data_IF_517067449222
#
_entry.id   IF_517067449222
#
_cell.length_a   1.000
_cell.length_b   1.000
_cell.length_c   1.000
_cell.angle_alpha   90.00
_cell.angle_beta   90.00
_cell.angle_gamma   90.00
#
_symmetry.space_group_name_H-M   'P 1'
#
loop_
_entity.id
_entity.type
_entity.pdbx_description
1 polymer ?
#
# COMPACT_ATOMS: atom_id res chain seq x y z
N UNK A 1 -18.49 -28.17 -7.59
CA UNK A 1 -17.69 -26.78 -8.31
C UNK A 1 -18.23 -25.89 -7.24
N UNK A 2 -16.68 -24.75 -7.01
CA UNK A 2 -17.11 -23.70 -6.09
C UNK A 2 -17.98 -22.26 -6.67
N UNK A 3 -18.58 -22.00 -6.61
CA UNK A 3 -19.13 -21.05 -6.94
C UNK A 3 -18.58 -19.62 -6.50
N UNK A 4 -18.56 -17.95 -7.10
CA UNK A 4 -18.11 -17.05 -6.07
C UNK A 4 -18.49 -16.58 -4.86
N UNK A 5 -19.69 -17.11 -4.64
CA UNK A 5 -20.36 -16.73 -3.26
C UNK A 5 -19.55 -18.05 -1.80
N UNK A 6 -18.84 -18.46 -2.42
CA UNK A 6 -18.58 -19.56 -1.57
C UNK A 6 -16.87 -19.25 -1.17
N UNK A 7 -16.65 -17.74 -2.06
CA UNK A 7 -15.31 -17.34 -1.47
C UNK A 7 -15.74 -15.78 -0.80
N UNK A 8 -16.72 -15.05 -1.27
CA UNK A 8 -16.86 -13.79 -1.14
C UNK A 8 -18.07 -13.18 0.12
N UNK A 9 -18.44 -14.90 0.53
CA UNK A 9 -19.56 -14.87 1.75
C UNK A 9 -19.29 -15.83 2.63
N UNK A 10 -17.48 -16.19 2.87
CA UNK A 10 -16.69 -17.10 3.93
C UNK A 10 -17.00 -16.58 5.58
N UNK A 11 -17.95 -18.01 6.05
CA UNK A 11 -17.47 -17.15 6.99
C UNK A 11 -16.55 -17.65 8.44
N UNK A 12 -16.74 -17.46 9.51
CA UNK A 12 -15.68 -18.36 10.61
C UNK A 12 -15.59 -19.29 10.75
N UNK A 13 -17.13 -20.17 10.52
CA UNK A 13 -16.86 -21.66 10.62
C UNK A 13 -16.69 -22.46 9.30
N UNK A 14 -17.20 -21.86 8.46
CA UNK A 14 -16.40 -22.47 6.96
C UNK A 14 -15.24 -21.92 6.87
N UNK A 15 -14.52 -21.24 7.31
CA UNK A 15 -12.71 -21.18 7.33
C UNK A 15 -12.51 -22.22 8.21
N UNK A 16 -12.87 -22.41 9.24
CA UNK A 16 -12.33 -23.47 10.46
C UNK A 16 -12.70 -24.93 10.03
N UNK A 17 -13.35 -25.05 9.20
CA UNK A 17 -13.88 -26.27 8.31
C UNK A 17 -12.87 -26.87 7.61
N UNK A 18 -12.38 -25.78 6.67
CA UNK A 18 -11.16 -25.92 5.09
C UNK A 18 -9.91 -26.12 6.01
N UNK A 19 -9.84 -25.03 7.55
CA UNK A 19 -8.61 -25.05 8.15
C UNK A 19 -7.90 -26.89 8.77
N UNK A 20 -9.14 -27.19 9.00
CA UNK A 20 -9.29 -28.71 9.99
C UNK A 20 -9.32 -29.40 8.69
N UNK A 21 -9.83 -29.28 7.45
CA UNK A 21 -9.63 -30.18 6.04
C UNK A 21 -8.17 -30.10 5.88
N UNK A 22 -7.33 -28.78 5.72
CA UNK A 22 -6.21 -28.92 5.31
C UNK A 22 -5.54 -29.62 6.13
N UNK A 23 -5.38 -29.49 7.11
CA UNK A 23 -4.90 -30.37 8.53
C UNK A 23 -4.89 -31.90 8.28
N UNK A 24 -5.73 -32.41 7.99
CA UNK A 24 -5.53 -33.55 7.07
C UNK A 24 -5.28 -33.87 6.13
N UNK A 25 -4.63 -33.55 5.46
CA UNK A 25 -4.18 -33.57 3.75
C UNK A 25 -2.69 -34.31 4.39
N UNK A 26 -3.08 -34.79 3.14
CA UNK A 26 -1.35 -35.60 2.62
C UNK A 26 -0.82 -35.06 1.34
N UNK A 27 0.31 -34.91 1.40
CA UNK A 27 1.71 -34.25 0.12
C UNK A 27 0.83 -35.43 -1.10
N UNK A 28 0.41 -34.81 -2.18
CA UNK A 28 0.30 -34.79 -3.44
C UNK A 28 0.95 -35.72 -4.23
N UNK A 29 1.18 -37.17 -3.73
CA UNK A 29 1.61 -38.53 -4.61
C UNK A 29 1.34 -38.42 -6.26
N UNK A 30 1.96 -37.39 -6.88
CA UNK A 30 1.32 -37.39 -8.54
C UNK A 30 1.26 -35.90 -9.02
N UNK A 31 0.51 -36.57 -10.64
CA UNK A 31 0.01 -35.06 -11.17
C UNK A 31 -1.58 -34.28 -10.33
N UNK A 32 -1.93 -35.36 -9.17
CA UNK A 32 -3.21 -34.88 -8.87
C UNK A 32 -3.88 -33.30 -9.02
N UNK A 33 -4.78 -32.63 -9.54
CA UNK A 33 -4.86 -31.55 -9.61
C UNK A 33 -6.02 -31.52 -8.47
N UNK A 34 -5.25 -30.86 -7.02
CA UNK A 34 -6.26 -30.33 -6.29
C UNK A 34 -6.60 -29.07 -6.34
N UNK A 35 -8.20 -28.76 -6.56
CA UNK A 35 -8.58 -27.47 -6.06
C UNK A 35 -8.24 -26.76 -5.20
N UNK A 36 -8.29 -25.56 -5.13
CA UNK A 36 -7.87 -24.10 -4.12
C UNK A 36 -9.13 -24.30 -3.43
N UNK A 37 -8.75 -24.34 -2.05
CA UNK A 37 -10.08 -24.15 -0.78
C UNK A 37 -10.36 -22.41 -1.52
N UNK A 38 -11.80 -21.85 -0.96
CA UNK A 38 -11.57 -20.24 -0.45
C UNK A 38 -10.87 -20.08 0.27
N UNK A 39 -10.49 -20.65 1.44
CA UNK A 39 -9.38 -20.25 2.54
C UNK A 39 -8.13 -19.75 1.71
N UNK A 40 -7.62 -20.91 0.80
CA UNK A 40 -6.08 -21.29 0.26
C UNK A 40 -6.41 -19.83 -0.91
N UNK A 41 -6.96 -19.60 -1.54
CA UNK A 41 -7.36 -18.54 -2.35
C UNK A 41 -7.30 -17.28 -2.20
N UNK A 42 -7.99 -17.19 -1.13
CA UNK A 42 -8.17 -15.54 -0.13
C UNK A 42 -6.63 -15.31 0.19
N UNK A 43 -6.07 -16.48 1.15
CA UNK A 43 -4.52 -16.06 1.36
C UNK A 43 -3.69 -15.75 0.08
N UNK A 44 -4.14 -16.54 -0.69
CA UNK A 44 -2.93 -16.04 -2.58
C UNK A 44 -3.18 -14.63 -2.58
N UNK A 45 -4.48 -14.42 -2.41
CA UNK A 45 -4.84 -13.07 -2.42
C UNK A 45 -4.02 -11.62 -1.91
N UNK A 46 -4.14 -12.39 -0.10
CA UNK A 46 -3.70 -11.02 0.51
C UNK A 46 -2.27 -11.66 0.31
N UNK A 47 -1.66 -12.20 0.13
CA UNK A 47 0.13 -12.57 -0.22
C UNK A 47 0.15 -11.64 -1.49
N UNK A 48 -0.76 -11.61 -2.60
CA UNK A 48 -0.37 -10.89 -3.57
C UNK A 48 -0.66 -9.60 -3.11
N UNK A 49 -1.23 -9.08 -1.90
CA UNK A 49 -1.17 -7.58 -1.91
C UNK A 49 0.43 -7.35 -1.00
N UNK A 50 0.93 -8.00 -0.69
CA UNK A 50 2.47 -7.95 -0.49
C UNK A 50 3.68 -8.23 -0.60
N UNK A 51 3.08 -8.87 -1.15
CA UNK A 51 4.63 -9.75 -2.42
C UNK A 51 4.55 -9.07 -3.43
N UNK A 52 5.47 -8.61 -3.96
CA UNK A 52 5.93 -7.51 -5.38
C UNK A 52 6.01 -9.08 -6.05
N UNK A 53 5.12 -8.52 -7.63
CA UNK A 53 6.23 -9.87 -8.32
C UNK A 53 6.68 -8.88 -8.69
N UNK A 54 8.30 -9.40 -9.12
CA UNK A 54 8.90 -8.47 -9.47
C UNK A 54 8.80 -8.18 -10.85
N UNK A 55 9.45 -6.55 -11.52
CA UNK A 55 9.60 -6.45 -12.79
C UNK A 55 9.84 -7.53 -14.08
N UNK A 56 9.95 -8.72 -13.68
CA UNK A 56 9.69 -9.76 -14.86
C UNK A 56 9.21 -11.16 -14.37
N UNK A 57 7.66 -10.84 -15.17
CA UNK A 57 6.82 -11.89 -14.77
C UNK A 57 7.22 -13.35 -14.11
N UNK A 58 6.96 -13.25 -12.76
CA UNK A 58 6.60 -14.98 -12.46
C UNK A 58 7.85 -15.91 -11.94
N UNK A 59 8.86 -15.10 -11.72
CA UNK A 59 9.92 -15.95 -11.90
C UNK A 59 10.82 -15.97 -10.96
N UNK A 60 11.00 -14.63 -9.72
CA UNK A 60 11.26 -14.11 -8.74
C UNK A 60 10.48 -14.61 -7.25
N UNK A 61 9.60 -14.64 -7.25
CA UNK A 61 8.75 -15.43 -6.35
C UNK A 61 8.87 -16.28 -5.47
N UNK A 62 9.90 -17.35 -6.23
CA UNK A 62 10.38 -18.64 -6.06
C UNK A 62 10.97 -19.24 -4.88
N UNK A 63 11.80 -17.95 -4.28
CA UNK A 63 13.09 -18.29 -2.98
C UNK A 63 13.04 -17.22 -1.68
N UNK A 64 12.17 -16.10 -1.94
CA UNK A 64 12.79 -15.72 -0.70
C UNK A 64 11.38 -14.90 0.44
N UNK A 65 9.92 -15.18 0.19
CA UNK A 65 8.96 -15.12 0.89
C UNK A 65 9.09 -16.40 1.84
N UNK A 66 9.32 -15.72 3.02
CA UNK A 66 8.35 -16.99 4.23
C UNK A 66 7.38 -16.62 4.39
N UNK A 67 6.69 -16.24 3.76
CA UNK A 67 4.96 -16.45 4.06
C UNK A 67 4.85 -17.45 2.88
N UNK A 68 5.27 -17.00 1.77
CA UNK A 68 5.38 -18.24 0.64
C UNK A 68 5.20 -19.58 0.96
N UNK A 69 6.35 -19.59 1.69
CA UNK A 69 7.09 -20.67 1.84
C UNK A 69 6.39 -21.52 3.02
N UNK A 70 5.78 -20.66 3.90
CA UNK A 70 5.36 -21.04 5.43
C UNK A 70 3.62 -22.07 4.60
N UNK A 71 3.28 -20.49 3.86
CA UNK A 71 1.90 -21.23 3.51
C UNK A 71 1.67 -22.01 2.65
N UNK A 72 2.61 -22.52 1.70
CA UNK A 72 3.09 -23.74 0.59
C UNK A 72 3.41 -24.97 1.74
N UNK A 73 3.79 -25.16 3.12
CA UNK A 73 4.11 -26.24 3.73
C UNK A 73 2.65 -26.30 4.43
N UNK A 74 2.02 -25.49 4.87
CA UNK A 74 0.89 -25.44 5.75
C UNK A 74 -0.44 -26.14 4.52
N UNK A 75 -0.25 -25.45 3.51
CA UNK A 75 -1.62 -26.20 2.19
C UNK A 75 -1.16 -27.56 1.91
N UNK A 76 0.28 -28.10 2.30
CA UNK A 76 0.68 -29.29 1.60
C UNK A 76 0.74 -29.13 0.17
N UNK A 77 1.25 -27.84 -0.51
CA UNK A 77 1.31 -27.30 -1.98
C UNK A 77 2.68 -27.68 -1.91
N UNK A 78 3.02 -27.83 -3.55
CA UNK A 78 4.05 -26.83 -3.75
C UNK A 78 4.31 -25.19 -4.01
N UNK A 79 5.63 -24.34 -3.02
CA UNK A 79 5.75 -23.42 -3.69
C UNK A 79 5.43 -22.79 -5.08
N UNK A 80 5.89 -23.71 -5.96
CA UNK A 80 5.64 -23.37 -7.72
C UNK A 80 4.30 -23.52 -7.73
N UNK A 81 2.98 -24.31 -6.68
CA UNK A 81 1.65 -24.27 -7.08
C UNK A 81 1.20 -22.69 -6.62
N UNK A 82 1.51 -22.52 -5.45
CA UNK A 82 1.54 -21.25 -4.21
C UNK A 82 1.23 -20.25 -5.35
N UNK A 83 2.80 -20.00 -5.94
CA UNK A 83 3.24 -18.71 -7.15
C UNK A 83 2.33 -18.44 -7.60
N UNK A 84 2.44 -19.46 -9.00
CA UNK A 84 1.25 -19.48 -10.27
C UNK A 84 -0.60 -19.38 -9.49
N UNK A 85 -0.62 -19.78 -8.78
CA UNK A 85 -1.76 -19.07 -8.08
C UNK A 85 -1.95 -17.50 -7.60
N UNK A 86 -0.75 -17.30 -7.17
CA UNK A 86 -0.71 -15.40 -6.76
C UNK A 86 -0.48 -14.90 -7.98
N UNK A 87 0.09 -15.58 -8.92
CA UNK A 87 0.17 -14.60 -10.29
C UNK A 87 -1.12 -15.00 -11.22
N UNK A 88 -1.89 -15.83 -11.02
CA UNK A 88 -3.40 -15.80 -11.74
C UNK A 88 -4.51 -15.03 -11.00
N UNK A 89 -3.83 -14.48 -9.59
CA UNK A 89 -5.46 -13.23 -8.64
C UNK A 89 -4.63 -12.78 -8.75
N UNK A 90 -3.53 -12.18 -9.99
CA UNK A 90 -3.05 -10.95 -10.13
C UNK A 90 -4.12 -9.80 -11.02
N UNK A 91 -4.87 -10.40 -11.56
CA UNK A 91 -5.80 -9.56 -12.41
C UNK A 91 -5.31 -9.59 -13.51
N UNK A 92 -3.90 -9.88 -13.92
CA UNK A 92 -3.58 -9.17 -15.13
C UNK A 92 -3.91 -10.09 -16.16
N UNK A 93 -3.76 -11.56 -15.81
CA UNK A 93 -4.15 -12.73 -16.85
C UNK A 93 -5.85 -12.79 -17.50
N UNK A 94 -5.82 -12.57 -18.74
CA UNK A 94 -6.89 -12.83 -19.30
C UNK A 94 -7.84 -14.22 -19.36
N UNK A 95 -7.11 -15.40 -19.08
CA UNK A 95 -7.22 -16.95 -18.89
C UNK A 95 -6.83 -17.37 -17.49
N UNK A 96 -7.40 -16.50 -16.19
CA UNK A 96 -7.82 -17.41 -14.65
C UNK A 96 -8.35 -18.43 -15.17
N UNK A 97 -8.37 -19.65 -13.60
CA UNK A 97 -9.18 -20.47 -13.74
C UNK A 97 -11.15 -19.51 -13.73
N UNK A 98 -12.11 -20.23 -13.37
CA UNK A 98 -13.34 -19.92 -13.51
C UNK A 98 -13.68 -18.96 -12.26
N UNK A 99 -13.92 -17.90 -12.77
CA UNK A 99 -14.54 -17.14 -11.70
C UNK A 99 -13.16 -15.91 -10.99
N UNK A 100 -11.89 -16.22 -11.43
CA UNK A 100 -11.07 -15.52 -10.75
C UNK A 100 -10.71 -14.40 -10.81
N UNK A 101 -10.47 -13.81 -12.33
CA UNK A 101 -10.67 -12.64 -12.27
C UNK A 101 -12.04 -11.97 -11.75
N UNK A 102 -13.15 -12.24 -12.05
CA UNK A 102 -14.41 -11.78 -11.19
C UNK A 102 -14.07 -11.79 -9.21
N UNK A 103 -13.74 -12.64 -9.14
CA UNK A 103 -13.33 -12.92 -7.59
C UNK A 103 -12.58 -11.45 -7.13
N UNK A 104 -10.91 -11.46 -8.55
CA UNK A 104 -10.32 -10.43 -7.83
C UNK A 104 -10.68 -8.89 -8.20
N UNK A 105 -12.09 -9.13 -8.74
CA UNK A 105 -12.74 -7.43 -9.72
C UNK A 105 -13.04 -7.03 -8.00
N UNK A 106 -14.03 -8.03 -7.18
CA UNK A 106 -14.75 -8.28 -6.51
C UNK A 106 -13.98 -7.49 -5.10
N UNK A 107 -12.89 -8.17 -4.80
CA UNK A 107 -12.15 -8.19 -3.73
C UNK A 107 -11.33 -6.69 -3.62
N UNK A 108 -10.71 -6.32 -4.92
CA UNK A 108 -9.91 -5.16 -5.25
C UNK A 108 -10.37 -4.01 -5.37
N UNK A 109 -12.20 -4.13 -5.46
CA UNK A 109 -13.18 -2.61 -5.95
C UNK A 109 -14.36 -2.47 -4.53
N UNK A 110 -14.27 -3.42 -3.85
CA UNK A 110 -14.69 -3.05 -2.51
C UNK A 110 -13.83 -3.41 -1.18
N UNK A 111 -13.11 -2.13 -0.78
CA UNK A 111 -12.29 -1.87 0.23
C UNK A 111 -12.76 -2.05 1.62
N UNK A 112 -13.64 -2.62 2.12
CA UNK A 112 -14.43 -3.13 3.39
C UNK A 112 -14.48 -4.16 3.16
N UNK A 113 -14.86 -5.69 1.93
CA UNK A 113 -14.75 -7.26 1.87
C UNK A 113 -13.63 -7.71 1.91
N UNK A 114 -12.32 -7.61 1.69
CA UNK A 114 -11.70 -8.29 1.68
C UNK A 114 -10.60 -8.09 3.27
N UNK A 115 -10.95 -7.25 3.97
CA UNK A 115 -10.22 -7.00 5.52
C UNK A 115 -11.41 -7.81 6.11
N UNK A 116 -12.75 -7.87 5.82
CA UNK A 116 -13.30 -8.95 6.46
C UNK A 116 -13.53 -10.33 6.17
N UNK A 117 -13.30 -10.83 5.28
CA UNK A 117 -12.71 -12.37 4.80
C UNK A 117 -11.87 -12.49 5.24
N UNK A 118 -10.77 -11.24 5.47
CA UNK A 118 -9.41 -11.80 5.75
C UNK A 118 -9.24 -12.23 7.66
N UNK A 119 -10.13 -11.17 8.08
CA UNK A 119 -10.38 -11.44 9.68
C UNK A 119 -11.13 -12.49 9.94
N UNK A 120 -12.25 -13.31 9.10
CA UNK A 120 -12.86 -14.48 9.20
C UNK A 120 -11.63 -15.54 8.85
N UNK A 121 -10.96 -15.37 8.04
CA UNK A 121 -10.02 -16.48 7.63
C UNK A 121 -8.83 -17.01 8.99
N UNK A 122 -8.86 -15.57 9.44
CA UNK A 122 -7.82 -15.73 10.69
C UNK A 122 -8.22 -16.38 12.46
N UNK A 123 -9.97 -15.29 12.12
CA UNK A 123 -10.55 -16.27 13.16
C UNK A 123 -10.84 -17.75 13.17
N UNK A 124 -11.11 -18.41 12.04
CA UNK A 124 -11.34 -19.80 11.79
C UNK A 124 -10.20 -20.66 11.83
N UNK A 125 -9.13 -20.13 11.80
CA UNK A 125 -8.01 -20.88 11.57
C UNK A 125 -7.42 -20.78 13.44
N UNK A 126 -7.80 -19.46 14.09
CA UNK A 126 -7.72 -19.81 15.43
C UNK A 126 -8.92 -20.84 16.14
N UNK A 127 -9.73 -20.72 15.58
CA UNK A 127 -10.67 -21.33 15.83
C UNK A 127 -11.00 -23.37 15.59
N UNK A 128 -9.68 -23.22 14.64
CA UNK A 128 -9.22 -24.61 14.27
C UNK A 128 -8.05 -25.16 15.04
N UNK A 129 -7.36 -24.25 16.36
CA UNK A 129 -6.32 -24.68 17.16
C UNK A 129 -5.08 -24.19 16.60
N UNK A 130 -4.80 -23.64 15.37
CA UNK A 130 -3.61 -22.78 14.50
C UNK A 130 -3.59 -21.43 15.44
N UNK A 131 -2.31 -21.78 15.63
CA UNK A 131 -1.09 -20.34 16.28
C UNK A 131 -1.01 -19.49 15.40
N UNK A 132 -0.71 -17.84 15.97
CA UNK A 132 0.26 -17.19 15.04
C UNK A 132 1.39 -17.31 14.83
N UNK A 133 2.04 -18.65 14.63
CA UNK A 133 3.19 -19.18 13.89
C UNK A 133 2.61 -20.44 13.24
N UNK A 134 1.67 -20.60 13.08
CA UNK A 134 0.96 -22.01 11.75
C UNK A 134 0.50 -20.70 10.85
N UNK A 135 -0.71 -19.94 11.31
CA UNK A 135 -0.70 -19.38 10.45
C UNK A 135 -0.55 -17.62 11.00
N UNK A 136 0.18 -17.17 10.71
CA UNK A 136 1.15 -15.50 10.98
C UNK A 136 0.06 -14.48 11.00
N UNK A 137 -0.64 -12.92 11.18
CA UNK A 137 -1.12 -12.47 10.29
C UNK A 137 0.17 -11.53 9.42
N UNK A 138 -0.19 -11.87 8.47
CA UNK A 138 0.68 -11.47 7.83
C UNK A 138 0.48 -10.09 6.94
N UNK A 139 -1.12 -9.63 6.92
CA UNK A 139 -1.33 -8.74 6.66
C UNK A 139 -0.96 -7.43 7.81
N UNK A 140 -0.84 -7.75 8.98
CA UNK A 140 -0.58 -7.66 10.70
C UNK A 140 -2.16 -7.17 11.05
N UNK A 141 -3.63 -7.51 10.38
CA UNK A 141 -4.66 -6.72 10.93
C UNK A 141 -4.49 -6.00 12.01
N UNK A 142 -4.66 -6.79 13.09
CA UNK A 142 -4.13 -6.63 14.46
C UNK A 142 -3.39 -5.10 14.83
N UNK A 143 -1.98 -5.07 14.14
CA UNK A 143 -1.50 -3.85 14.49
C UNK A 143 -0.88 -3.17 13.29
N UNK A 144 -1.64 -3.77 12.39
CA UNK A 144 -1.65 -2.44 10.69
C UNK A 144 -2.89 -2.81 10.04
N UNK A 145 -4.06 -2.15 10.62
CA UNK A 145 -5.39 -2.40 9.91
C UNK A 145 -5.32 -1.76 8.33
N UNK A 146 -6.31 -2.81 7.70
CA UNK A 146 -5.52 -2.88 6.24
C UNK A 146 -6.58 -1.49 5.54
N UNK A 147 -7.47 -0.58 6.39
CA UNK A 147 -7.98 0.40 6.36
C UNK A 147 -7.14 1.80 6.60
N UNK A 148 -6.01 1.78 7.24
CA UNK A 148 -4.91 2.40 6.89
C UNK A 148 -4.50 2.76 5.96
N UNK A 149 -4.16 1.66 5.17
CA UNK A 149 -3.09 1.58 4.48
C UNK A 149 -4.20 2.06 2.88
N UNK A 150 -6.05 1.52 3.48
CA UNK A 150 -6.58 2.35 2.48
C UNK A 150 -6.56 3.51 2.06
N UNK A 151 -6.99 4.10 3.52
CA UNK A 151 -7.40 5.62 3.44
C UNK A 151 -6.13 6.09 3.23
N UNK A 152 -5.19 5.67 3.45
CA UNK A 152 -3.56 6.91 3.03
C UNK A 152 -3.46 6.93 1.68
N UNK A 153 -4.20 5.83 0.50
CA UNK A 153 -4.16 6.76 -0.21
C UNK A 153 -4.89 7.84 -1.03
N UNK A 154 -3.69 8.34 -1.56
CA UNK A 154 -4.36 10.01 -2.26
C UNK A 154 -5.36 10.08 -3.41
N UNK A 155 -4.69 9.02 -3.70
CA UNK A 155 -5.07 9.33 -6.11
C UNK A 155 -6.58 9.04 -5.99
N UNK A 156 -7.27 9.83 -6.32
CA UNK A 156 -8.60 9.47 -6.58
C UNK A 156 -8.82 8.65 -7.71
N UNK A 157 -10.61 7.84 -7.65
CA UNK A 157 -11.00 7.09 -8.75
C UNK A 157 -10.76 7.92 -10.28
N UNK A 158 -11.20 9.21 -9.94
CA UNK A 158 -11.35 10.16 -11.09
C UNK A 158 -10.04 10.52 -11.84
N UNK A 159 -8.95 10.54 -11.20
CA UNK A 159 -7.05 10.62 -11.06
C UNK A 159 -6.82 8.73 -12.06
N UNK A 160 -7.33 7.73 -11.79
CA UNK A 160 -7.43 6.48 -11.85
C UNK A 160 -8.11 6.41 -13.21
N UNK A 161 -9.31 7.05 -13.09
CA UNK A 161 -9.79 6.95 -14.65
C UNK A 161 -9.60 7.38 -15.76
N UNK A 162 -8.57 8.74 -15.58
CA UNK A 162 -8.52 9.64 -16.44
C UNK A 162 -7.05 9.08 -17.12
N UNK A 163 -5.95 8.36 -15.93
CA UNK A 163 -5.09 7.76 -16.59
C UNK A 163 -5.32 6.70 -17.16
N UNK A 164 -5.99 5.74 -17.24
CA UNK A 164 -6.84 4.49 -17.60
C UNK A 164 -7.21 4.69 -19.14
N UNK A 165 -7.60 5.98 -19.65
CA UNK A 165 -8.45 6.50 -20.93
C UNK A 165 -7.49 5.97 -21.72
N UNK A 166 -6.40 6.19 -22.14
CA UNK A 166 -5.83 6.31 -23.39
C UNK A 166 -5.17 4.65 -23.49
N UNK A 167 -5.31 3.35 -22.70
CA UNK A 167 -5.63 2.02 -22.45
C UNK A 167 -6.80 1.77 -22.90
N UNK A 168 -7.71 2.36 -22.33
CA UNK A 168 -9.47 1.95 -22.55
C UNK A 168 -10.23 1.90 -24.53
N UNK A 169 -9.26 3.49 -24.42
CA UNK A 169 -9.46 3.63 -26.20
C UNK A 169 -9.17 2.96 -27.08
N UNK A 170 -7.96 2.59 -26.78
CA UNK A 170 -7.07 1.40 -27.28
C UNK A 170 -7.56 -0.17 -27.04
N UNK A 171 -8.21 -0.28 -26.26
CA UNK A 171 -8.79 -1.66 -26.56
C UNK A 171 -10.57 -1.69 -27.06
N UNK A 172 -10.95 -0.52 -26.66
CA UNK A 172 -11.85 -0.20 -27.30
C UNK A 172 -12.25 -0.36 -28.85
N UNK A 173 -10.99 0.28 -29.29
CA UNK A 173 -10.87 0.22 -30.83
C UNK A 173 -10.14 -1.15 -31.00
N UNK A 174 -10.28 -2.22 -30.72
CA UNK A 174 -9.68 -3.48 -30.78
C UNK A 174 -10.75 -4.60 -30.61
N UNK A 175 -12.17 -4.72 -29.95
CA UNK A 175 -13.38 -5.31 -29.89
C UNK A 175 -14.28 -4.90 -29.16
N UNK A 176 -15.35 -6.08 -29.11
CA UNK A 176 -16.61 -6.01 -28.41
C UNK A 176 -16.88 -5.45 -27.20
N UNK A 177 -17.81 -4.60 -27.06
CA UNK A 177 -18.46 -3.20 -25.91
C UNK A 177 -18.38 -4.41 -24.63
N UNK A 178 -18.98 -5.25 -24.70
CA UNK A 178 -19.23 -6.19 -23.22
C UNK A 178 -18.02 -6.66 -22.59
N UNK A 179 -16.89 -6.94 -23.33
CA UNK A 179 -15.55 -6.92 -22.99
C UNK A 179 -14.58 -5.85 -22.37
N UNK A 180 -15.31 -4.58 -23.14
CA UNK A 180 -14.56 -3.40 -22.34
C UNK A 180 -15.35 -3.02 -21.07
N UNK A 181 -16.28 -3.26 -20.69
CA UNK A 181 -16.65 -2.99 -19.26
C UNK A 181 -15.66 -3.62 -18.08
N UNK A 182 -15.91 -5.47 -18.47
CA UNK A 182 -15.16 -6.22 -17.40
C UNK A 182 -13.46 -5.94 -17.51
N UNK A 183 -13.44 -5.28 -18.94
CA UNK A 183 -11.67 -4.64 -18.89
C UNK A 183 -11.61 -3.81 -18.03
N UNK A 184 -12.11 -2.83 -18.26
CA UNK A 184 -12.71 -1.18 -17.45
C UNK A 184 -12.40 -1.46 -16.07
N UNK A 185 -13.35 -2.09 -15.54
CA UNK A 185 -13.37 -2.94 -14.11
C UNK A 185 -11.75 -3.78 -13.71
N UNK A 186 -11.37 -4.35 -14.72
CA UNK A 186 -10.27 -4.61 -14.45
C UNK A 186 -9.06 -4.23 -14.29
N UNK A 187 -8.72 -3.05 -15.22
CA UNK A 187 -7.80 -1.92 -15.40
C UNK A 187 -7.88 -1.43 -13.98
N UNK A 188 -8.82 -0.92 -13.88
CA UNK A 188 -9.69 0.13 -12.49
C UNK A 188 -9.30 -0.52 -11.19
N UNK A 189 -9.38 -1.57 -10.70
CA UNK A 189 -8.91 -2.52 -10.00
C UNK A 189 -7.92 -2.93 -9.98
N UNK A 190 -6.88 -2.92 -11.01
CA UNK A 190 -5.36 -3.45 -10.80
C UNK A 190 -4.80 -1.90 -10.53
N UNK A 191 -5.04 -0.61 -10.70
CA UNK A 191 -4.89 0.48 -10.71
C UNK A 191 -4.93 0.77 -8.63
N UNK A 192 -5.99 0.45 -8.75
CA UNK A 192 -6.40 0.82 -7.12
C UNK A 192 -5.52 -0.10 -6.38
N UNK A 193 -5.17 -1.58 -6.89
CA UNK A 193 -4.95 -2.79 -5.69
C UNK A 193 -3.24 -1.50 -5.76
N UNK A 194 -2.50 -1.39 -7.21
CA UNK A 194 -1.10 -0.90 -7.15
C UNK A 194 -0.95 0.65 -6.16
N UNK A 195 -2.02 0.94 -6.07
CA UNK A 195 -2.06 2.50 -5.26
C UNK A 195 -1.95 1.79 -3.64
N UNK A 196 -2.86 1.13 -2.96
CA UNK A 196 -2.69 0.24 -2.16
C UNK A 196 -1.20 -0.62 -1.62
N UNK A 197 -0.28 -1.06 -2.64
CA UNK A 197 0.46 -1.75 -2.74
C UNK A 197 1.64 -0.56 -2.14
N UNK A 198 1.78 0.67 -3.42
CA UNK A 198 2.56 2.07 -3.17
C UNK A 198 2.32 2.47 -2.13
N UNK A 199 1.24 2.75 -1.24
CA UNK A 199 1.16 3.37 0.02
C UNK A 199 1.24 2.67 1.12
N UNK A 200 1.28 1.16 1.32
CA UNK A 200 1.59 0.34 2.23
C UNK A 200 3.21 0.81 2.26
N UNK A 201 3.44 0.27 1.16
CA UNK A 201 5.41 0.41 0.96
C UNK A 201 6.12 1.73 1.19
N UNK A 202 5.03 3.25 0.94
CA UNK A 202 5.78 4.33 1.92
C UNK A 202 5.48 4.46 3.31
N UNK A 203 4.57 3.70 3.24
CA UNK A 203 4.24 3.98 5.38
C UNK A 203 5.06 2.81 5.64
N UNK A 204 5.25 1.77 5.35
CA UNK A 204 6.25 1.16 6.01
C UNK A 204 7.76 1.28 6.12
N UNK A 205 8.10 2.33 5.04
CA UNK A 205 9.80 3.11 4.94
C UNK A 205 9.76 4.44 6.09
N UNK A 206 8.42 4.24 6.46
CA UNK A 206 8.53 5.39 7.21
C UNK A 206 7.75 5.16 8.94
N UNK A 207 7.93 3.70 9.20
CA UNK A 207 7.70 3.69 9.81
C UNK A 207 6.05 3.35 10.72
N UNK A 208 5.20 3.71 9.77
CA UNK A 208 3.60 4.53 9.53
C UNK A 208 3.68 5.59 10.54
N UNK A 209 5.03 6.73 10.68
CA UNK A 209 4.79 8.05 10.74
C UNK A 209 5.13 8.90 10.06
N UNK A 210 4.53 10.05 10.31
CA UNK A 210 4.79 11.75 9.48
C UNK A 210 6.61 11.62 9.76
N UNK A 211 7.50 11.32 8.25
CA UNK A 211 8.59 11.84 8.61
C UNK A 211 8.83 12.99 8.54
N UNK A 212 8.01 13.89 8.78
CA UNK A 212 8.58 15.69 9.33
C UNK A 212 8.46 15.53 10.87
N UNK A 213 7.09 15.04 11.42
CA UNK A 213 7.35 15.54 13.21
C UNK A 213 7.29 13.98 13.56
N UNK A 214 7.05 12.73 13.08
CA UNK A 214 7.09 11.85 13.81
C UNK A 214 6.10 11.16 14.56
N UNK A 215 4.68 11.92 13.63
CA UNK A 215 3.51 11.41 14.24
C UNK A 215 3.12 9.80 13.98
N UNK A 216 3.05 9.15 14.59
CA UNK A 216 2.83 7.56 14.44
C UNK A 216 1.29 7.21 14.35
N UNK A 217 0.61 5.95 13.81
CA UNK A 217 -0.20 5.70 13.98
C UNK A 217 -0.59 4.24 14.97
N UNK A 218 0.98 3.73 15.33
CA UNK A 218 0.90 2.42 15.57
C UNK A 218 1.08 2.62 17.54
N UNK A 219 0.02 1.02 17.91
CA UNK A 219 -0.14 1.37 19.19
C UNK A 219 -1.39 2.71 19.66
N UNK A 220 -2.06 2.98 19.05
CA UNK A 220 -3.08 3.69 19.14
C UNK A 220 -4.03 2.91 18.89
N UNK A 221 -5.16 2.77 19.88
CA UNK A 221 -6.58 1.94 19.71
C UNK A 221 -7.41 3.15 18.86
N UNK A 222 -7.26 4.26 18.15
CA UNK A 222 -8.38 5.01 17.39
C UNK A 222 -8.35 4.29 15.47
N UNK A 223 -9.10 4.80 15.32
CA UNK A 223 -9.04 4.74 13.51
C UNK A 223 -8.08 5.47 13.21
N UNK A 224 -7.42 4.84 12.90
CA UNK A 224 -5.65 5.69 12.43
C UNK A 224 -6.15 6.34 11.14
N UNK A 225 -7.02 5.69 10.19
CA UNK A 225 -7.06 5.67 8.74
C UNK A 225 -6.51 7.16 8.09
N UNK A 226 -7.12 8.46 8.61
CA UNK A 226 -6.86 9.74 8.32
C UNK A 226 -5.61 10.68 8.37
N UNK A 227 -4.84 10.00 9.42
CA UNK A 227 -3.84 10.55 9.54
C UNK A 227 -2.48 10.86 9.66
N UNK A 228 -2.47 9.73 8.24
CA UNK A 228 -0.97 9.86 7.33
C UNK A 228 -1.55 9.24 5.75
N UNK A 229 -0.77 10.13 5.19
CA UNK A 229 -0.59 10.04 3.89
C UNK A 229 0.20 9.63 2.73
N UNK A 230 0.17 8.68 2.06
CA UNK A 230 1.16 8.27 1.17
C UNK A 230 0.77 8.78 -0.05
N UNK A 231 1.74 10.06 -0.10
CA UNK A 231 1.84 10.70 -1.36
C UNK A 231 2.80 10.86 -1.88
N UNK A 232 2.70 11.03 -3.82
CA UNK A 232 3.58 10.74 -4.34
C UNK A 232 4.62 12.34 -4.19
N UNK A 233 5.72 12.72 -4.40
CA UNK A 233 6.69 13.54 -4.30
C UNK A 233 6.70 14.62 -5.93
N UNK A 234 6.66 12.98 -6.96
CA UNK A 234 6.57 13.61 -8.40
C UNK A 234 4.85 13.10 -9.03
N UNK A 235 3.96 13.79 -9.11
CA UNK A 235 2.66 13.81 -8.84
C UNK A 235 2.10 12.34 -10.05
N UNK A 236 1.38 11.85 -9.99
CA UNK A 236 0.66 10.73 -10.35
C UNK A 236 0.07 11.04 -11.93
N UNK A 237 0.11 12.00 -12.18
CA UNK A 237 0.02 12.59 -13.29
C UNK A 237 0.86 12.80 -14.27
N UNK A 238 1.54 13.09 -13.87
CA UNK A 238 3.18 13.34 -14.32
C UNK A 238 4.38 12.26 -14.20
N UNK A 239 3.81 11.03 -13.92
CA UNK A 239 4.68 9.68 -12.97
C UNK A 239 4.70 8.76 -14.60
N UNK A 240 5.47 8.22 -15.34
CA UNK A 240 5.33 6.73 -15.41
C UNK A 240 4.87 5.73 -14.57
N UNK A 241 4.15 4.72 -15.51
CA UNK A 241 3.91 3.16 -14.90
C UNK A 241 4.70 2.68 -13.78
N UNK A 242 5.39 3.09 -13.92
CA UNK A 242 7.32 2.49 -13.03
C UNK A 242 7.08 3.31 -11.66
N UNK A 243 7.38 4.82 -12.54
CA UNK A 243 7.32 5.54 -10.84
C UNK A 243 6.28 6.05 -10.07
N UNK A 244 4.77 5.36 -10.82
CA UNK A 244 3.58 5.30 -9.85
C UNK A 244 3.56 4.70 -8.75
N UNK A 245 4.46 3.14 -9.02
CA UNK A 245 4.33 2.04 -8.17
C UNK A 245 5.72 2.23 -7.52
N UNK A 246 6.42 3.47 -7.14
CA UNK A 246 7.85 3.27 -7.22
C UNK A 246 8.09 3.98 -5.56
N UNK A 247 8.61 2.94 -4.32
CA UNK A 247 7.71 3.63 -3.04
C UNK A 247 9.46 4.82 -2.65
N UNK A 248 9.86 5.00 -4.07
CA UNK A 248 10.97 6.15 -3.12
C UNK A 248 10.63 7.42 -4.27
N UNK A 249 9.00 7.29 -4.81
CA UNK A 249 8.20 8.55 -5.40
C UNK A 249 7.61 8.68 -4.32
N UNK A 250 7.56 8.34 -2.78
CA UNK A 250 6.25 8.55 -1.95
C UNK A 250 6.95 8.96 -0.91
N UNK A 251 6.30 10.06 0.01
CA UNK A 251 6.08 10.40 1.34
C UNK A 251 4.98 9.91 2.32
N UNK A 252 5.33 9.39 3.33
CA UNK A 252 4.54 9.43 4.29
C UNK A 252 4.37 10.73 5.17
N UNK A 253 3.59 11.76 4.81
CA UNK A 253 2.79 12.49 5.89
C UNK A 253 1.71 12.41 6.60
N UNK A 254 1.49 13.74 7.45
CA UNK A 254 0.36 13.91 8.44
C UNK A 254 -0.37 14.92 7.56
N UNK A 255 -1.87 14.83 7.30
CA UNK A 255 -2.86 16.23 6.29
C UNK A 255 -1.94 17.35 6.60
N UNK A 256 -1.56 18.00 7.48
CA UNK A 256 -1.09 19.34 7.49
C UNK A 256 0.37 19.14 7.09
N UNK A 257 1.16 18.23 7.32
CA UNK A 257 2.46 18.20 6.22
C UNK A 257 2.92 18.16 4.50
N UNK A 258 1.65 17.32 4.65
CA UNK A 258 0.87 16.86 3.39
C UNK A 258 0.59 17.80 2.07
N UNK A 259 -0.35 18.98 2.76
CA UNK A 259 -0.36 19.99 2.51
C UNK A 259 0.65 21.27 2.40
N UNK A 260 1.69 21.10 3.28
CA UNK A 260 2.31 21.69 2.99
C UNK A 260 3.72 21.63 1.99
N UNK A 261 3.92 20.16 2.00
CA UNK A 261 4.59 19.79 0.83
C UNK A 261 4.55 19.79 -0.48
N UNK A 262 2.98 19.83 -0.64
CA UNK A 262 2.45 19.70 -2.27
C UNK A 262 2.18 21.57 -2.69
N UNK A 263 1.96 22.43 -1.51
CA UNK A 263 1.99 23.78 -1.90
C UNK A 263 3.66 24.40 -1.66
N UNK A 264 4.46 23.37 -1.86
CA UNK A 264 5.78 24.32 -1.55
C UNK A 264 6.54 25.10 -0.81
N UNK A 265 5.79 24.78 0.39
CA UNK A 265 6.03 25.75 1.55
C UNK A 265 6.97 25.14 2.35
N UNK A 266 7.10 23.66 2.59
CA UNK A 266 8.43 22.56 2.73
C UNK A 266 8.93 22.06 1.57
N UNK A 267 10.41 21.40 1.46
CA UNK A 267 10.62 20.44 0.38
C UNK A 267 12.12 19.79 0.94
N UNK A 268 12.48 18.95 0.74
CA UNK A 268 13.47 18.16 0.96
C UNK A 268 14.37 17.88 0.00
N UNK A 269 15.69 18.18 0.29
CA UNK A 269 16.95 18.30 -0.80
C UNK A 269 18.11 16.63 -0.84
N UNK A 270 18.80 17.02 -1.73
CA UNK A 270 19.25 15.02 -2.00
C UNK A 270 20.19 14.90 -0.44
N UNK A 271 20.08 16.00 0.11
CA UNK A 271 21.25 14.89 1.68
C UNK A 271 19.99 14.93 2.55
N UNK A 272 18.42 15.14 2.44
CA UNK A 272 17.87 14.59 2.95
C UNK A 272 17.04 16.14 3.92
N UNK A 273 17.89 17.33 4.19
CA UNK A 273 17.47 18.57 4.45
C UNK A 273 16.13 19.11 4.16
N UNK A 274 15.20 19.46 5.38
CA UNK A 274 14.26 20.10 5.12
C UNK A 274 14.33 21.15 4.54
N UNK A 275 13.78 22.42 3.78
CA UNK A 275 13.73 23.76 3.37
C UNK A 275 12.62 24.33 3.73
N UNK A 276 12.56 25.24 4.20
CA UNK A 276 11.31 26.27 4.37
C UNK A 276 11.20 27.32 3.01
N UNK A 277 9.83 27.72 2.56
CA UNK A 277 9.46 28.65 1.72
C UNK A 277 10.07 29.72 2.90
N UNK A 278 10.52 30.95 2.05
CA UNK A 278 10.32 32.21 2.36
C UNK A 278 8.88 32.76 3.19
N UNK A 279 7.80 32.48 2.27
CA UNK A 279 6.63 33.15 3.35
C UNK A 279 6.12 31.71 4.21
N UNK A 280 6.97 30.98 4.24
CA UNK A 280 6.11 29.96 5.41
C UNK A 280 7.53 30.27 6.60
N UNK A 281 8.94 30.71 6.36
CA UNK A 281 9.62 31.20 7.39
C UNK A 281 8.81 32.79 8.20
N UNK A 282 8.48 33.45 7.33
CA UNK A 282 7.94 34.95 7.55
C UNK A 282 6.33 34.39 8.34
N UNK A 283 5.44 33.61 8.63
CA UNK A 283 4.68 32.90 9.52
C UNK A 283 5.18 32.58 10.12
N UNK A 284 6.15 31.80 10.54
CA UNK A 284 6.42 30.91 11.50
C UNK A 284 7.23 31.98 12.61
N UNK A 285 7.79 33.17 11.96
CA UNK A 285 7.90 34.27 12.89
C UNK A 285 6.42 35.00 13.88
N UNK A 286 5.43 35.32 13.10
CA UNK A 286 4.57 36.19 13.47
C UNK A 286 3.46 35.41 13.84
N UNK A 287 3.67 33.91 13.71
CA UNK A 287 2.59 33.07 14.38
C UNK A 287 2.35 31.77 14.88
N UNK A 288 1.96 32.03 16.09
CA UNK A 288 2.06 30.65 17.32
C UNK A 288 2.11 29.18 16.51
N UNK A 289 0.90 29.26 15.91
CA UNK A 289 0.13 28.05 15.58
C UNK A 289 1.32 27.58 14.24
N UNK A 290 1.87 28.54 13.68
CA UNK A 290 2.69 28.21 12.37
C UNK A 290 3.95 27.68 12.79
N UNK A 291 4.52 28.07 14.12
CA UNK A 291 5.79 28.20 14.91
C UNK A 291 5.61 26.61 15.27
N UNK A 292 4.35 26.33 15.73
CA UNK A 292 4.03 24.76 16.90
C UNK A 292 4.37 23.60 15.43
N UNK A 293 3.40 24.27 14.04
CA UNK A 293 3.66 22.72 13.51
C UNK A 293 4.80 22.44 12.38
N UNK A 294 5.18 23.99 11.87
CA UNK A 294 6.42 23.78 10.81
C UNK A 294 7.78 24.42 12.21
N UNK A 295 7.86 24.98 12.69
CA UNK A 295 9.19 25.82 13.19
C UNK A 295 10.52 24.10 13.60
N UNK A 296 10.76 24.29 14.84
CA UNK A 296 12.23 23.32 15.13
C UNK A 296 11.59 22.03 15.79
N UNK A 297 10.27 22.84 16.61
CA UNK A 297 9.69 21.73 17.48
C UNK A 297 8.63 20.63 16.71
N UNK A 298 7.86 21.17 15.69
CA UNK A 298 6.62 21.08 14.95
C UNK A 298 7.32 20.08 14.14
N UNK A 299 8.65 20.21 13.10
CA UNK A 299 9.15 19.42 12.14
C UNK A 299 10.85 18.79 12.44
N UNK A 300 11.28 18.29 12.28
CA UNK A 300 12.88 17.65 11.73
C UNK A 300 13.27 18.31 11.15
N UNK A 301 14.94 18.47 11.13
CA UNK A 301 15.65 19.19 9.86
C UNK A 301 16.01 18.56 9.08
N UNK A 302 15.98 16.97 8.83
CA UNK A 302 16.28 16.34 8.27
C UNK A 302 15.92 14.99 8.39
N UNK A 303 15.17 14.24 7.02
CA UNK A 303 15.11 13.05 6.59
C UNK A 303 16.33 12.03 7.01
N UNK A 304 16.31 10.32 7.10
CA UNK A 304 16.91 9.59 7.41
C UNK A 304 16.90 8.30 6.97
N UNK A 305 17.90 7.98 6.73
CA UNK A 305 17.94 5.86 6.23
C UNK A 305 16.49 5.67 5.03
N UNK A 306 15.57 4.86 5.38
CA UNK A 306 14.66 4.63 4.74
C UNK A 306 13.59 5.62 4.89
N UNK A 307 13.46 6.70 4.80
CA UNK A 307 12.56 8.05 4.83
C UNK A 307 12.93 8.73 3.58
N UNK A 308 14.34 8.46 3.38
CA UNK A 308 15.03 9.49 1.98
C UNK A 308 14.26 8.85 0.81
N UNK A 309 13.24 9.66 -0.25
CA UNK A 309 12.84 10.02 -1.44
C UNK A 309 13.82 9.47 -1.94
N UNK A 310 13.45 8.81 -3.17
CA UNK A 310 14.44 9.18 -4.71
C UNK A 310 15.14 10.40 -5.54
N UNK A 311 16.15 10.36 -5.61
CA UNK A 311 17.11 11.25 -5.71
C UNK A 311 16.14 12.18 -7.21
N UNK A 312 15.56 11.16 -8.18
CA UNK A 312 14.94 12.34 -9.24
C UNK A 312 13.82 12.76 -8.92
N UNK A 313 13.17 12.39 -8.23
CA UNK A 313 11.63 12.38 -7.46
C UNK A 313 11.88 13.72 -6.76
N UNK A 314 13.17 14.51 -5.63
CA UNK A 314 13.89 15.24 -5.14
C UNK A 314 13.91 16.65 -6.31
N UNK A 315 14.91 16.24 -7.25
CA UNK A 315 14.93 16.88 -8.21
C UNK A 315 13.98 17.74 -9.17
N UNK A 316 12.88 16.89 -9.05
CA UNK A 316 11.95 17.18 -9.76
C UNK A 316 10.84 18.23 -8.81
N UNK A 317 11.00 17.70 -7.48
CA UNK A 317 10.09 18.29 -6.85
C UNK A 317 10.76 19.56 -6.68
N UNK A 318 11.70 20.04 -6.16
CA UNK A 318 12.64 21.65 -6.40
C UNK A 318 12.57 21.95 -7.37
N UNK A 319 12.72 21.51 -8.80
CA UNK A 319 12.50 22.58 -9.81
C UNK A 319 10.84 22.95 -10.31
N UNK A 320 9.78 22.71 -9.45
CA UNK A 320 8.87 23.25 -9.11
C UNK A 320 8.86 23.97 -8.01
N UNK A 321 9.60 24.45 -7.34
CA UNK A 321 10.26 25.52 -5.94
C UNK A 321 10.44 26.69 -6.74
N UNK A 322 9.45 27.95 -6.32
CA UNK A 322 10.32 29.18 -5.95
C UNK A 322 11.25 29.32 -5.06
N UNK A 323 11.44 28.20 -4.49
CA UNK A 323 12.31 28.04 -3.19
C UNK A 323 14.25 28.50 -3.41
N UNK A 324 14.24 29.38 -3.00
CA UNK A 324 15.84 30.31 -3.33
C UNK A 324 16.47 29.29 -2.26
N UNK A 325 17.36 28.36 -2.20
CA UNK A 325 17.49 27.93 -1.64
C UNK A 325 19.07 28.48 -0.21
N UNK A 326 18.07 29.30 0.70
CA UNK A 326 18.69 29.89 1.63
C UNK A 326 19.02 28.30 2.72
N UNK A 327 19.97 28.36 2.28
CA UNK A 327 20.51 27.12 3.67
C UNK A 327 20.34 27.52 4.89
N UNK A 328 19.11 26.94 5.98
CA UNK A 328 18.91 27.75 7.47
C UNK A 328 19.73 27.40 7.72
N UNK A 329 20.99 29.15 7.61
CA UNK A 329 22.27 29.17 9.18
C UNK A 329 21.11 30.24 9.99
N UNK A 330 21.11 29.15 10.99
CA UNK A 330 20.78 29.72 12.61
C UNK A 330 19.23 30.22 13.10
N UNK A 331 18.62 29.08 13.43
CA UNK A 331 17.33 29.70 13.98
C UNK A 331 17.22 29.53 15.66
N UNK A 332 18.70 29.14 15.98
CA UNK A 332 19.20 29.25 17.32
C UNK A 332 19.35 30.39 18.32
N UNK A 333 19.54 31.30 17.51
CA UNK A 333 19.68 32.92 17.66
C UNK A 333 18.35 33.79 18.36
N UNK A 334 16.90 32.48 17.67
CA UNK A 334 15.65 33.11 18.62
C UNK A 334 14.93 33.16 19.97
N UNK A 335 15.96 33.17 20.98
CA UNK A 335 16.31 32.89 22.17
C UNK A 335 17.22 34.09 22.82
N UNK A 336 17.13 35.49 22.82
CA UNK A 336 17.24 36.19 23.45
C UNK A 336 16.69 37.74 23.25
N UNK A 337 15.75 38.16 23.93
CA UNK A 337 15.50 39.56 24.06
C UNK A 337 14.17 39.37 24.76
N UNK A 338 13.98 39.24 26.28
CA UNK A 338 12.66 40.15 27.08
C UNK A 338 12.81 39.51 27.93
N UNK A 339 13.14 40.16 29.27
CA UNK A 339 13.91 40.30 30.47
C UNK A 339 14.67 41.47 30.50
N UNK A 340 15.79 42.43 30.93
CA UNK A 340 14.81 43.39 31.91
C UNK A 340 14.85 44.46 31.38
N UNK A 341 14.06 45.53 31.89
CA UNK A 341 14.05 47.02 31.41
C UNK A 341 12.67 47.67 32.48
#
# INVERSE_FOLDING_TARGET
MLALDDYVQLTVEAARDQWLSIGQRSWPTGRDQVDYLPVETLVCFGLGLIERPSKFGSVNLRASSPHVQNFARLFKRTEKSLAAKLANLDGRRPNGARHEQELWIRLGSDALLFPALYASIITGARSAGLDAVDVPDFLDSAARPLEVVFDAVKVTDDQLREAAEPTLRALAARGSLANVKRTERAIMTTARIGQQQFARSVLDRADFKCVFCGLGTRGISLPSSRMLIASHIKPWKDSTAIERMDPANGLAACPTHDAAFENHLITVDREGVIHRSEALRRAIQADTAWAHNFGPQGITTRLRGSQLPGRSFVDWHFSQTDVVLQVDYDLSRLHTTHTDG
#
